data_IF_512902160306
#
_entry.id   IF_512902160306
#
_cell.length_a   1.000
_cell.length_b   1.000
_cell.length_c   1.000
_cell.angle_alpha   90.00
_cell.angle_beta   90.00
_cell.angle_gamma   90.00
#
_symmetry.space_group_name_H-M   'P 1'
#
loop_
_entity.id
_entity.type
_entity.pdbx_description
1 polymer ?
#
# COMPACT_ATOMS: atom_id res chain seq x y z
N UNK A 1 -24.45 -1.96 -11.95
CA UNK A 1 -23.82 -1.19 -12.45
C UNK A 1 -22.55 -1.25 -13.35
N UNK A 2 -21.88 -0.27 -14.03
CA UNK A 2 -21.11 -0.50 -15.43
C UNK A 2 -19.72 -0.28 -14.63
N UNK A 3 -19.01 -1.03 -14.39
CA UNK A 3 -17.58 -1.28 -13.87
C UNK A 3 -16.88 -0.22 -14.51
N UNK A 4 -16.95 0.69 -15.87
CA UNK A 4 -16.52 1.28 -16.67
C UNK A 4 -17.30 2.82 -15.67
N UNK A 5 -18.36 2.53 -15.38
CA UNK A 5 -19.05 4.52 -14.73
C UNK A 5 -18.49 4.24 -13.41
N UNK A 6 -17.70 3.32 -12.79
CA UNK A 6 -17.58 3.32 -11.42
C UNK A 6 -15.93 3.77 -11.36
N UNK A 7 -14.81 3.05 -12.60
CA UNK A 7 -13.50 3.31 -12.92
C UNK A 7 -13.05 4.48 -13.52
N UNK A 8 -13.98 5.30 -14.26
CA UNK A 8 -13.75 6.31 -15.41
C UNK A 8 -13.65 7.55 -14.34
N UNK A 9 -14.51 7.63 -13.65
CA UNK A 9 -13.86 9.17 -12.91
C UNK A 9 -12.71 8.70 -11.98
N UNK A 10 -11.99 7.63 -11.67
CA UNK A 10 -10.63 7.51 -10.91
C UNK A 10 -9.80 7.81 -11.96
N UNK A 11 -9.82 7.27 -13.82
CA UNK A 11 -8.73 7.26 -14.27
C UNK A 11 -8.66 8.61 -14.45
N UNK A 12 -10.44 9.62 -14.82
CA UNK A 12 -10.26 11.21 -14.83
C UNK A 12 -9.21 11.89 -13.95
N UNK A 13 -9.39 11.30 -12.91
CA UNK A 13 -8.25 12.20 -11.73
C UNK A 13 -6.70 12.10 -11.96
N UNK A 14 -6.53 10.45 -11.81
CA UNK A 14 -4.81 10.47 -12.54
C UNK A 14 -4.83 10.83 -13.59
N UNK A 15 -5.88 10.92 -15.05
CA UNK A 15 -4.93 11.40 -16.34
C UNK A 15 -4.80 13.23 -16.23
N UNK A 16 -5.84 13.74 -15.25
CA UNK A 16 -5.98 15.34 -14.94
C UNK A 16 -4.27 15.25 -14.25
N UNK A 17 -3.75 14.56 -13.02
CA UNK A 17 -2.64 14.82 -12.50
C UNK A 17 -1.48 14.79 -13.17
N UNK A 18 -1.55 13.19 -14.41
CA UNK A 18 -0.25 13.30 -15.33
C UNK A 18 -0.66 14.33 -16.18
N UNK A 19 -1.52 14.84 -16.48
CA UNK A 19 -1.60 16.18 -17.77
C UNK A 19 -0.86 17.71 -16.65
N UNK A 20 -1.58 17.77 -16.03
CA UNK A 20 -0.73 18.99 -15.31
C UNK A 20 0.58 18.99 -14.79
N UNK A 21 1.16 17.79 -14.98
CA UNK A 21 2.50 17.73 -14.17
C UNK A 21 3.81 17.68 -16.15
N UNK A 22 2.81 16.68 -16.87
CA UNK A 22 3.78 16.55 -18.66
C UNK A 22 3.25 18.19 -19.27
N UNK A 23 2.32 18.59 -18.47
CA UNK A 23 2.51 20.63 -19.31
C UNK A 23 3.29 21.34 -18.44
N UNK A 24 3.93 20.55 -17.21
CA UNK A 24 4.35 21.83 -16.52
C UNK A 24 3.91 22.48 -15.38
N UNK A 25 2.78 22.27 -15.49
CA UNK A 25 1.66 23.68 -14.34
C UNK A 25 2.00 23.26 -13.26
N UNK A 26 2.57 21.58 -12.68
CA UNK A 26 2.66 21.54 -11.57
C UNK A 26 4.56 21.32 -11.17
N UNK A 27 4.72 21.89 -10.43
CA UNK A 27 6.23 21.44 -10.63
C UNK A 27 6.66 20.51 -9.70
N UNK A 28 7.89 19.93 -9.45
CA UNK A 28 8.11 18.56 -8.62
C UNK A 28 7.98 18.75 -7.19
N UNK A 29 8.09 20.49 -6.68
CA UNK A 29 8.31 20.47 -5.40
C UNK A 29 6.97 20.68 -5.31
N UNK A 30 5.98 21.58 -5.81
CA UNK A 30 4.71 21.65 -5.65
C UNK A 30 4.17 20.10 -5.52
N UNK A 31 4.38 19.13 -6.34
CA UNK A 31 4.02 17.70 -6.03
C UNK A 31 3.83 16.96 -5.02
N UNK A 32 5.13 17.58 -4.55
CA UNK A 32 6.07 16.75 -3.15
C UNK A 32 5.44 17.65 -2.02
N UNK A 33 4.94 18.82 -1.85
CA UNK A 33 4.14 19.36 -0.98
C UNK A 33 2.62 18.79 -0.78
N UNK A 34 2.03 18.44 -1.86
CA UNK A 34 0.99 18.08 -1.87
C UNK A 34 1.10 16.64 -1.08
N UNK A 35 1.77 15.82 -1.85
CA UNK A 35 1.88 14.34 -1.22
C UNK A 35 2.06 14.37 -0.07
N UNK A 36 3.23 15.71 0.76
CA UNK A 36 3.13 15.46 1.92
C UNK A 36 1.65 15.61 2.33
N UNK A 37 1.44 16.86 2.04
CA UNK A 37 0.65 17.10 3.41
C UNK A 37 -1.05 15.84 3.29
N UNK A 38 -0.92 15.39 1.88
CA UNK A 38 -2.09 14.31 1.68
C UNK A 38 -1.48 13.02 2.68
N UNK A 39 -0.17 12.55 2.41
CA UNK A 39 0.15 11.32 3.38
C UNK A 39 0.08 11.37 4.47
N UNK A 40 0.43 12.83 5.14
CA UNK A 40 0.95 12.57 6.25
C UNK A 40 -0.54 13.42 7.11
N UNK A 41 -1.55 13.94 6.69
CA UNK A 41 -2.69 14.74 7.45
C UNK A 41 -4.23 14.20 6.84
N UNK A 42 -3.99 13.92 5.26
CA UNK A 42 -5.55 14.00 4.79
C UNK A 42 -6.01 12.43 5.01
N UNK A 43 -5.21 11.19 4.23
CA UNK A 43 -5.33 9.96 4.21
C UNK A 43 -4.83 9.49 5.85
N UNK A 44 -4.28 10.19 6.61
CA UNK A 44 -4.25 9.49 8.06
C UNK A 44 -5.72 10.02 8.89
N UNK A 45 -6.38 11.51 8.65
CA UNK A 45 -7.62 11.80 9.03
C UNK A 45 -8.81 11.05 8.32
N UNK A 46 -8.99 10.43 7.20
CA UNK A 46 -9.66 9.77 6.82
C UNK A 46 -10.13 8.46 7.09
N UNK A 47 -8.32 7.62 7.19
CA UNK A 47 -8.94 6.14 8.62
C UNK A 47 -8.99 6.25 9.56
N UNK A 48 -8.79 7.16 10.31
CA UNK A 48 -8.90 7.46 11.48
C UNK A 48 -10.50 7.57 11.52
N UNK A 49 -11.22 8.37 10.87
CA UNK A 49 -12.75 8.79 10.73
C UNK A 49 -13.23 7.83 10.33
N UNK A 50 -13.09 7.16 9.72
CA UNK A 50 -13.75 5.78 8.97
C UNK A 50 -13.55 4.43 9.48
N UNK A 51 -12.55 4.38 10.56
CA UNK A 51 -12.25 3.35 11.38
C UNK A 51 -12.89 3.23 12.17
N UNK A 52 -12.96 4.83 12.89
CA UNK A 52 -14.01 4.80 14.44
C UNK A 52 -15.35 4.96 14.43
N UNK A 53 -15.82 5.18 12.87
CA UNK A 53 -17.15 4.81 12.61
C UNK A 53 -18.31 3.71 12.10
N UNK A 54 -16.63 2.06 11.80
CA UNK A 54 -17.22 1.25 11.05
C UNK A 54 -17.51 0.57 12.13
N UNK A 55 -18.87 -0.30 11.46
CA UNK A 55 -19.53 -1.07 12.21
C UNK A 55 -18.93 -2.52 11.99
N UNK A 56 -17.71 -3.02 12.69
CA UNK A 56 -17.12 -4.40 12.73
C UNK A 56 -18.08 -5.70 13.50
N UNK A 57 -19.09 -5.49 14.15
CA UNK A 57 -20.07 -6.29 14.96
C UNK A 57 -19.61 -7.57 14.00
N UNK A 58 -20.48 -7.42 12.89
CA UNK A 58 -20.89 -8.40 11.90
C UNK A 58 -20.05 -8.80 10.70
N UNK A 59 -18.91 -8.50 10.73
CA UNK A 59 -18.05 -8.09 9.27
C UNK A 59 -17.06 -8.94 9.20
N UNK A 60 -16.33 -9.39 10.32
CA UNK A 60 -15.39 -9.57 10.61
C UNK A 60 -15.16 -11.23 10.71
N UNK A 61 -15.04 -12.06 9.49
CA UNK A 61 -14.77 -13.23 9.28
C UNK A 61 -13.53 -13.95 9.20
N UNK A 62 -13.15 -15.34 9.77
CA UNK A 62 -11.70 -15.66 9.26
C UNK A 62 -12.00 -16.12 7.48
N UNK A 63 -13.07 -16.62 7.28
CA UNK A 63 -13.15 -16.96 6.01
C UNK A 63 -12.47 -15.82 5.14
N UNK A 64 -13.06 -14.31 5.12
CA UNK A 64 -12.73 -12.99 4.62
C UNK A 64 -11.45 -13.02 4.42
N UNK A 65 -10.64 -13.08 5.62
CA UNK A 65 -9.34 -12.67 5.64
C UNK A 65 -8.73 -14.02 5.22
N UNK A 66 -9.10 -15.40 5.21
CA UNK A 66 -8.58 -16.26 4.35
C UNK A 66 -8.59 -16.28 2.77
N UNK A 67 -9.85 -15.44 2.16
CA UNK A 67 -10.03 -15.32 0.50
C UNK A 67 -8.92 -14.31 0.69
N UNK A 68 -8.23 -13.14 0.91
CA UNK A 68 -7.74 -12.41 1.08
C UNK A 68 -5.56 -12.73 0.91
N UNK A 69 -6.14 -13.29 2.19
CA UNK A 69 -4.47 -13.45 2.47
C UNK A 69 -4.04 -14.73 1.79
N UNK A 70 -4.92 -15.68 1.44
CA UNK A 70 -4.05 -17.22 0.99
C UNK A 70 -3.61 -16.88 -0.50
N UNK A 71 -4.28 -15.96 -1.74
CA UNK A 71 -4.02 -15.70 -2.98
C UNK A 71 -3.02 -14.62 -2.86
N UNK A 72 -2.42 -14.09 -1.72
CA UNK A 72 -1.60 -12.35 -1.58
C UNK A 72 -0.02 -13.34 -1.92
N UNK A 73 -0.53 -14.21 -0.04
CA UNK A 73 0.50 -15.09 0.34
C UNK A 73 1.13 -16.11 -0.93
N UNK A 74 0.19 -16.72 -1.61
CA UNK A 74 0.55 -18.01 -2.84
C UNK A 74 1.56 -16.59 -4.01
N UNK A 75 0.67 -15.98 -4.00
CA UNK A 75 1.52 -14.89 -5.05
C UNK A 75 3.02 -14.08 -4.60
N UNK A 76 3.00 -13.91 -3.85
CA UNK A 76 4.37 -13.43 -3.02
C UNK A 76 5.21 -14.95 -2.75
N UNK A 77 5.04 -15.99 -2.54
CA UNK A 77 6.00 -17.33 -2.55
C UNK A 77 6.30 -17.69 -4.06
N UNK A 78 5.42 -17.77 -4.48
CA UNK A 78 5.46 -18.23 -6.13
C UNK A 78 6.37 -17.30 -6.96
N UNK A 79 6.05 -15.71 -6.75
CA UNK A 79 6.99 -14.76 -7.04
C UNK A 79 8.41 -14.90 -6.97
N UNK A 80 8.72 -15.15 -5.49
CA UNK A 80 9.74 -15.18 -4.75
C UNK A 80 10.56 -16.36 -4.80
N UNK A 81 10.05 -17.22 -5.41
CA UNK A 81 11.08 -18.99 -6.06
C UNK A 81 11.28 -18.26 -7.45
N UNK A 82 10.39 -17.95 -8.37
CA UNK A 82 10.54 -17.74 -9.77
C UNK A 82 11.65 -16.93 -9.91
N UNK A 83 11.41 -15.95 -8.90
CA UNK A 83 12.56 -14.64 -9.13
C UNK A 83 14.41 -14.98 -8.50
N UNK A 84 14.02 -16.11 -7.69
CA UNK A 84 14.80 -16.56 -6.88
C UNK A 84 15.58 -17.85 -7.97
N UNK A 85 15.01 -18.56 -8.48
CA UNK A 85 15.48 -19.71 -9.24
C UNK A 85 16.08 -18.98 -10.86
N UNK A 86 15.30 -17.71 -10.98
CA UNK A 86 15.85 -16.71 -12.47
C UNK A 86 17.09 -16.39 -12.20
N UNK A 87 17.55 -15.62 -10.96
CA UNK A 87 18.67 -14.87 -10.35
C UNK A 87 19.61 -15.64 -10.39
N UNK A 88 19.18 -17.09 -9.59
CA UNK A 88 20.08 -18.14 -9.53
C UNK A 88 21.23 -18.77 -10.53
N UNK A 89 19.92 -18.60 -12.32
CA UNK A 89 20.51 -19.15 -13.10
C UNK A 89 21.07 -18.33 -13.91
N UNK A 90 21.09 -17.15 -14.00
CA UNK A 90 22.03 -15.76 -14.72
C UNK A 90 23.32 -15.85 -13.79
N UNK A 91 23.52 -16.26 -12.81
CA UNK A 91 24.76 -16.13 -12.29
C UNK A 91 25.94 -17.29 -12.39
N UNK A 92 25.49 -18.63 -13.09
CA UNK A 92 26.68 -19.16 -13.86
C UNK A 92 27.63 -18.41 -14.49
N UNK A 93 27.00 -17.28 -15.31
CA UNK A 93 28.02 -16.65 -16.26
C UNK A 93 28.83 -15.32 -15.51
N UNK A 94 28.77 -15.07 -14.03
CA UNK A 94 29.77 -13.94 -13.57
C UNK A 94 29.78 -14.68 -12.01
N UNK A 95 31.07 -15.05 -11.58
CA UNK A 95 32.09 -15.61 -10.11
C UNK A 95 31.94 -14.75 -9.12
N UNK A 96 31.52 -13.15 -9.62
CA UNK A 96 31.64 -12.22 -8.90
C UNK A 96 30.28 -11.68 -7.77
N UNK A 97 29.20 -12.37 -7.68
CA UNK A 97 28.06 -12.14 -6.91
C UNK A 97 27.60 -12.98 -6.52
N UNK A 98 27.29 -12.91 -4.95
CA UNK A 98 26.81 -14.05 -3.85
C UNK A 98 25.37 -14.28 -4.44
N UNK A 99 24.77 -15.90 -4.22
CA UNK A 99 23.63 -16.20 -4.46
C UNK A 99 22.95 -15.82 -2.87
N UNK A 100 23.50 -15.00 -2.10
CA UNK A 100 21.77 -14.10 -1.14
C UNK A 100 21.77 -13.25 -0.90
N UNK A 101 22.90 -12.15 -2.35
CA UNK A 101 22.21 -10.61 -3.10
C UNK A 101 21.00 -11.43 -3.72
N UNK A 102 20.74 -12.74 -3.80
CA UNK A 102 19.44 -12.82 -4.98
C UNK A 102 18.43 -13.41 -4.60
N UNK A 103 18.50 -13.57 -2.78
CA UNK A 103 17.48 -14.03 -2.16
C UNK A 103 16.42 -12.79 -1.92
N UNK A 104 17.32 -12.10 -1.11
CA UNK A 104 16.99 -10.67 -0.90
C UNK A 104 16.09 -9.71 -2.23
N UNK A 105 16.79 -9.74 -3.13
CA UNK A 105 16.55 -9.24 -3.85
C UNK A 105 14.84 -9.51 -4.83
N UNK A 106 14.69 -10.97 -4.50
CA UNK A 106 13.63 -11.86 -5.01
C UNK A 106 12.56 -11.68 -4.41
N UNK A 107 13.02 -11.62 -2.89
CA UNK A 107 11.78 -10.86 -1.72
C UNK A 107 11.32 -9.51 -1.70
N UNK A 108 11.92 -8.86 -2.20
CA UNK A 108 11.66 -7.11 -2.79
C UNK A 108 10.84 -7.21 -3.76
N UNK A 109 11.11 -8.07 -4.91
CA UNK A 109 10.82 -8.47 -5.96
C UNK A 109 9.43 -8.83 -5.69
N UNK A 110 9.38 -10.03 -5.13
CA UNK A 110 7.81 -10.25 -4.81
C UNK A 110 6.83 -9.52 -3.50
N UNK A 111 7.26 -8.87 -3.54
CA UNK A 111 7.15 -7.75 -2.38
C UNK A 111 5.56 -6.61 -3.50
N UNK A 112 6.66 -6.20 -4.47
CA UNK A 112 6.44 -5.33 -5.46
C UNK A 112 5.50 -6.11 -6.25
N UNK A 113 5.49 -7.18 -6.04
CA UNK A 113 4.46 -8.34 -7.32
C UNK A 113 2.64 -8.33 -6.42
N UNK A 114 3.34 -8.66 -4.97
CA UNK A 114 2.18 -8.71 -4.61
C UNK A 114 1.27 -7.93 -3.39
N UNK A 115 2.15 -6.42 -3.39
CA UNK A 115 1.80 -5.38 -2.58
C UNK A 115 0.40 -5.15 -3.51
N UNK A 116 -0.75 -5.03 -3.25
CA UNK A 116 -1.96 -4.50 -3.67
C UNK A 116 -2.14 -2.88 -3.07
N UNK A 117 -2.25 -1.86 -3.96
CA UNK A 117 -2.81 -0.62 -3.84
C UNK A 117 -4.19 -0.56 -3.48
N UNK A 118 -4.48 -1.47 -2.59
CA UNK A 118 -5.58 -0.67 -1.63
C UNK A 118 -6.53 -0.20 -1.14
N UNK A 119 -5.65 0.42 -0.63
CA UNK A 119 -6.20 2.24 -0.37
C UNK A 119 -6.57 3.21 -1.41
N UNK A 120 -5.52 3.57 -2.47
CA UNK A 120 -5.51 4.32 -3.53
C UNK A 120 -6.72 4.09 -4.80
N UNK A 121 -6.57 2.99 -5.25
CA UNK A 121 -7.27 2.03 -6.14
C UNK A 121 -8.30 1.47 -5.43
N UNK A 122 -8.18 0.41 -4.66
CA UNK A 122 -9.34 -0.59 -4.42
C UNK A 122 -10.37 -0.03 -3.80
N UNK A 123 -9.80 0.76 -2.56
CA UNK A 123 -11.23 1.61 -1.86
C UNK A 123 -12.18 2.30 -2.49
N UNK A 124 -11.64 3.11 -3.46
CA UNK A 124 -12.88 3.85 -4.26
C UNK A 124 -14.01 3.15 -5.36
N UNK A 125 -13.04 1.77 -5.69
CA UNK A 125 -13.61 0.82 -6.54
C UNK A 125 -14.86 0.09 -5.63
N UNK A 126 -14.34 -0.52 -4.35
CA UNK A 126 -15.04 -1.00 -3.55
C UNK A 126 -16.44 -0.49 -2.81
N UNK A 127 -15.98 0.90 -2.73
CA UNK A 127 -16.98 1.89 -2.04
C UNK A 127 -18.07 2.10 -3.23
N UNK A 128 -17.72 2.23 -4.29
CA UNK A 128 -18.80 2.19 -5.31
C UNK A 128 -19.44 1.50 -5.72
N UNK A 129 -19.11 0.09 -5.55
CA UNK A 129 -19.54 -1.18 -6.09
C UNK A 129 -20.23 -2.01 -5.43
N UNK A 130 -20.11 -1.60 -3.62
CA UNK A 130 -20.32 -2.44 -2.34
C UNK A 130 -21.04 -1.13 -1.43
N UNK A 131 -20.68 0.02 -1.51
CA UNK A 131 -21.32 0.81 -0.65
C UNK A 131 -20.03 1.26 0.79
N UNK A 132 -21.07 2.01 1.42
CA UNK A 132 -20.24 2.32 2.76
C UNK A 132 -19.21 1.40 3.96
N UNK A 133 -20.23 0.10 4.07
CA UNK A 133 -20.39 -0.90 4.74
C UNK A 133 -19.36 -1.57 4.54
N UNK A 134 -18.47 -1.53 3.48
CA UNK A 134 -17.37 -2.68 3.55
C UNK A 134 -16.30 -1.55 3.85
N UNK A 135 -15.95 -0.49 4.26
CA UNK A 135 -14.77 0.21 4.52
C UNK A 135 -14.10 -0.24 5.65
N UNK A 136 -14.65 -0.82 6.71
CA UNK A 136 -14.17 -1.29 8.09
C UNK A 136 -13.07 -2.47 7.75
N UNK A 137 -13.95 -3.38 7.24
CA UNK A 137 -13.02 -4.75 6.89
C UNK A 137 -11.89 -4.28 5.79
N UNK A 138 -12.02 -3.48 4.96
CA UNK A 138 -10.98 -2.92 4.26
C UNK A 138 -9.83 -1.99 4.50
N UNK A 139 -10.05 -1.32 5.67
CA UNK A 139 -9.06 -1.07 6.66
C UNK A 139 -8.06 -2.14 7.51
N UNK A 140 -9.39 -3.21 8.03
CA UNK A 140 -8.48 -3.97 9.05
C UNK A 140 -7.64 -4.99 7.90
N UNK A 141 -7.88 -5.48 7.10
CA UNK A 141 -7.44 -5.83 5.40
C UNK A 141 -5.97 -5.49 5.52
N UNK A 142 -5.81 -3.82 5.17
CA UNK A 142 -4.97 -2.80 4.55
C UNK A 142 -3.43 -2.88 5.65
N UNK A 143 -4.36 -2.67 7.10
CA UNK A 143 -3.27 -2.97 8.51
C UNK A 143 -2.93 -4.01 8.40
N UNK A 144 -3.08 -5.02 8.48
CA UNK A 144 -2.50 -6.11 8.27
C UNK A 144 -1.56 -6.39 7.00
N UNK A 145 -2.03 -6.16 6.20
CA UNK A 145 -1.44 -6.76 4.72
C UNK A 145 -0.17 -6.03 4.47
N UNK A 146 -0.18 -4.55 4.56
CA UNK A 146 1.33 -4.35 4.53
C UNK A 146 2.43 -4.10 6.11
N UNK A 147 2.29 -4.53 6.95
CA UNK A 147 2.59 -5.35 8.79
C UNK A 147 3.43 -6.84 8.16
N UNK A 148 2.46 -7.40 7.48
CA UNK A 148 2.47 -8.90 6.91
C UNK A 148 3.68 -9.04 6.05
N UNK A 149 3.57 -8.22 5.10
CA UNK A 149 3.99 -9.03 3.53
C UNK A 149 5.32 -7.56 3.80
N UNK A 150 5.42 -6.59 4.46
CA UNK A 150 6.95 -6.09 5.29
C UNK A 150 7.91 -7.16 6.30
N UNK A 151 6.90 -7.58 7.24
CA UNK A 151 7.76 -8.54 8.02
C UNK A 151 8.26 -9.58 6.79
N UNK A 152 7.27 -10.25 6.58
CA UNK A 152 8.09 -11.66 5.63
C UNK A 152 9.04 -11.20 4.99
N UNK A 153 9.24 -10.11 3.69
CA UNK A 153 10.01 -9.96 3.15
C UNK A 153 10.99 -9.52 3.96
N UNK A 154 11.33 -8.58 5.63
CA UNK A 154 12.70 -8.53 5.85
C UNK A 154 12.81 -9.76 6.81
N UNK A 155 11.90 -10.37 6.86
CA UNK A 155 12.75 -12.11 7.72
C UNK A 155 13.14 -12.86 6.57
N UNK A 156 12.94 -12.92 5.39
CA UNK A 156 13.78 -13.07 4.06
C UNK A 156 15.00 -12.91 3.79
N UNK A 157 14.88 -11.38 3.80
CA UNK A 157 16.18 -10.40 3.35
C UNK A 157 17.15 -10.67 4.50
N UNK A 158 17.13 -10.35 6.23
CA UNK A 158 17.55 -10.71 7.02
C UNK A 158 18.19 -12.20 6.60
N UNK A 159 17.59 -13.30 6.44
CA UNK A 159 17.88 -14.30 6.97
C UNK A 159 18.85 -14.79 5.91
N UNK A 160 18.89 -13.75 4.72
CA UNK A 160 19.91 -13.54 3.00
C UNK A 160 21.35 -12.95 3.79
N UNK A 161 21.40 -12.18 4.94
CA UNK A 161 22.56 -11.04 5.57
C UNK A 161 22.88 -11.36 6.70
N UNK A 162 22.51 -12.49 7.22
CA UNK A 162 22.94 -13.20 8.65
C UNK A 162 24.38 -13.42 8.46
N UNK A 163 24.42 -14.18 7.04
CA UNK A 163 25.90 -15.18 6.79
C UNK A 163 26.99 -14.48 6.54
N UNK A 164 26.28 -12.92 6.46
CA UNK A 164 27.96 -12.09 6.19
C UNK A 164 28.02 -10.73 7.49
N UNK A 165 27.92 -11.46 8.26
CA UNK A 165 28.07 -10.57 9.56
C UNK A 165 27.52 -9.27 9.43
N UNK A 166 26.53 -9.14 8.74
CA UNK A 166 25.48 -7.91 8.77
C UNK A 166 24.41 -7.96 9.80
N UNK A 167 24.34 -6.76 10.93
CA UNK A 167 23.35 -6.85 12.02
C UNK A 167 22.08 -7.68 12.06
N UNK A 168 21.76 -8.40 12.48
CA UNK A 168 20.62 -9.25 12.85
C UNK A 168 19.31 -8.51 13.11
N UNK A 169 18.32 -8.79 12.15
CA UNK A 169 17.35 -8.22 11.61
C UNK A 169 16.03 -7.42 12.80
N UNK A 170 16.56 -6.47 13.68
CA UNK A 170 15.81 -5.53 14.90
C UNK A 170 14.30 -5.88 14.79
N UNK A 171 13.57 -7.15 14.95
CA UNK A 171 12.26 -7.08 15.53
C UNK A 171 11.83 -5.66 16.13
N UNK A 172 12.52 -5.40 17.20
CA UNK A 172 11.84 -3.93 17.61
C UNK A 172 12.12 -2.68 16.97
N UNK A 173 12.92 -2.45 16.11
CA UNK A 173 13.45 -1.41 15.15
C UNK A 173 11.98 -1.60 14.38
N UNK A 174 11.65 -2.88 13.72
CA UNK A 174 11.26 -2.94 12.85
C UNK A 174 9.31 -2.63 13.22
N UNK A 175 9.02 -3.20 13.98
CA UNK A 175 7.48 -2.64 15.02
C UNK A 175 7.65 -1.30 15.15
N UNK A 176 8.62 -0.91 15.52
CA UNK A 176 8.77 0.71 16.11
C UNK A 176 8.45 1.16 14.79
N UNK A 177 9.05 1.34 13.46
CA UNK A 177 8.53 1.83 12.19
C UNK A 177 7.77 1.61 11.81
N UNK A 178 6.99 0.41 12.17
CA UNK A 178 5.73 0.34 11.50
C UNK A 178 4.42 0.88 12.73
N UNK A 179 4.71 0.81 13.76
CA UNK A 179 3.69 1.37 14.49
C UNK A 179 3.97 3.09 14.52
N UNK A 180 4.90 3.48 14.23
CA UNK A 180 5.19 4.83 13.75
C UNK A 180 4.84 5.39 12.58
N UNK A 181 4.42 4.98 11.21
CA UNK A 181 3.72 4.88 10.44
C UNK A 181 2.56 5.79 10.88
N UNK A 182 1.98 6.77 10.13
CA UNK A 182 0.79 7.68 10.31
C UNK A 182 -0.47 6.91 9.43
N UNK A 183 -0.23 6.31 8.87
CA UNK A 183 -1.23 5.57 8.68
C UNK A 183 -1.84 4.31 9.06
N UNK A 184 -1.19 3.65 9.50
CA UNK A 184 -1.03 2.63 10.75
C UNK A 184 -1.88 3.06 12.52
N UNK A 185 -1.09 4.37 12.33
CA UNK A 185 -1.35 5.14 13.63
C UNK A 185 -2.70 5.34 13.66
N UNK A 186 -3.01 6.07 12.50
CA UNK A 186 -4.76 6.38 12.33
C UNK A 186 -5.82 5.18 12.47
N UNK A 187 -5.38 4.20 12.01
CA UNK A 187 -6.32 3.17 11.97
C UNK A 187 -6.56 2.70 13.25
N UNK A 188 -5.08 2.26 13.65
CA UNK A 188 -5.30 1.92 15.45
C UNK A 188 -5.77 2.60 16.45
N UNK A 189 -6.06 4.03 16.65
CA UNK A 189 -6.17 5.22 16.69
C UNK A 189 -8.00 4.83 16.27
N UNK A 190 -8.46 4.94 15.36
CA UNK A 190 -9.63 4.74 14.95
C UNK A 190 -10.34 3.62 15.73
N UNK A 191 -9.97 2.61 15.54
CA UNK A 191 -10.23 0.94 15.80
C UNK A 191 -10.22 1.10 17.37
N UNK A 192 -9.85 1.76 18.45
CA UNK A 192 -9.24 2.19 19.76
C UNK A 192 -10.94 2.81 20.04
N UNK A 193 -10.95 3.91 19.43
CA UNK A 193 -12.09 4.95 19.68
C UNK A 193 -13.47 4.04 19.60
N UNK A 194 -13.13 3.31 18.48
CA UNK A 194 -14.38 2.31 17.41
C UNK A 194 -15.12 0.88 19.04
N UNK A 195 -13.92 0.63 19.50
CA UNK A 195 -13.89 -0.96 20.28
C UNK A 195 -14.84 0.02 21.54
N UNK A 196 -14.36 1.11 21.87
CA UNK A 196 -14.47 1.57 23.17
C UNK A 196 -16.01 2.33 23.24
N UNK A 197 -16.47 2.74 22.13
CA UNK A 197 -17.66 2.80 21.58
C UNK A 197 -18.10 4.58 21.79
N UNK A 198 -16.20 4.90 22.26
CA UNK A 198 -16.38 6.46 22.08
C UNK A 198 -17.13 7.49 20.89
N UNK A 199 -18.07 8.13 21.00
CA UNK A 199 -19.10 8.94 20.54
C UNK A 199 -18.08 10.29 20.26
N UNK A 200 -16.94 10.64 18.68
CA UNK A 200 -16.74 11.74 18.88
C UNK A 200 -17.34 12.96 19.04
N UNK A 201 -17.27 14.14 19.29
CA UNK A 201 -17.95 15.39 18.96
C UNK A 201 -18.18 16.11 17.95
N UNK A 202 -19.53 16.44 17.46
CA UNK A 202 -20.11 16.82 16.05
C UNK A 202 -18.88 17.80 15.42
N UNK A 203 -18.21 18.54 16.47
CA UNK A 203 -17.30 19.64 15.68
C UNK A 203 -15.80 18.98 15.32
N UNK A 204 -15.65 17.66 16.35
CA UNK A 204 -14.00 16.54 15.64
C UNK A 204 -14.85 15.77 14.33
N UNK A 205 -16.38 15.47 14.52
CA UNK A 205 -16.36 14.98 13.21
C UNK A 205 -16.51 15.72 12.13
N UNK A 206 -17.12 16.81 12.12
CA UNK A 206 -16.94 17.67 11.02
C UNK A 206 -15.75 18.11 10.26
N UNK A 207 -14.69 18.60 11.06
CA UNK A 207 -13.86 18.37 10.81
C UNK A 207 -13.12 17.63 10.16
N UNK A 208 -12.80 16.71 10.90
CA UNK A 208 -12.43 15.25 9.86
C UNK A 208 -12.73 15.03 8.78
N UNK A 209 -14.01 15.29 8.74
CA UNK A 209 -14.64 14.64 7.24
C UNK A 209 -14.37 15.96 6.38
N UNK A 210 -14.17 17.03 6.58
CA UNK A 210 -13.38 18.17 5.80
C UNK A 210 -12.06 18.10 5.23
N UNK A 211 -11.76 17.42 6.24
CA UNK A 211 -9.84 17.04 5.53
C UNK A 211 -9.64 15.64 5.30
N UNK A 212 -10.65 15.09 5.39
CA UNK A 212 -10.69 13.17 5.03
C UNK A 212 -11.29 13.56 3.45
N UNK A 213 -12.02 14.54 3.15
CA UNK A 213 -12.95 14.83 1.88
C UNK A 213 -11.92 14.86 0.62
N UNK A 214 -10.97 15.28 0.79
CA UNK A 214 -9.84 15.05 -0.55
C UNK A 214 -9.16 14.17 -0.45
N UNK A 215 -8.56 13.46 0.13
CA UNK A 215 -7.76 12.20 0.77
C UNK A 215 -7.96 11.19 -0.52
N UNK A 216 -8.78 10.63 -0.87
CA UNK A 216 -8.92 9.86 -2.28
C UNK A 216 -8.42 10.58 -3.44
N UNK A 217 -9.02 11.67 -3.82
CA UNK A 217 -8.57 12.70 -5.23
C UNK A 217 -7.44 12.81 -5.28
N UNK A 218 -6.88 13.61 -3.93
CA UNK A 218 -5.69 13.72 -3.67
C UNK A 218 -4.58 13.25 -4.30
N UNK A 219 -5.21 11.91 -3.57
CA UNK A 219 -3.80 10.68 -3.77
C UNK A 219 -3.88 9.74 -5.11
N UNK A 220 -5.17 9.75 -5.93
CA UNK A 220 -5.26 9.21 -7.43
C UNK A 220 -4.87 10.22 -8.66
N UNK A 221 -4.77 12.12 -7.52
CA UNK A 221 -4.34 12.53 -8.16
C UNK A 221 -2.48 13.00 -8.44
N UNK A 222 -1.98 12.41 -7.37
CA UNK A 222 -0.72 12.38 -6.77
C UNK A 222 0.03 11.24 -7.56
N UNK A 223 -0.89 9.87 -7.71
CA UNK A 223 -0.78 8.62 -8.33
C UNK A 223 -0.01 9.45 -10.01
N UNK A 224 -0.92 9.87 -10.61
CA UNK A 224 -1.07 9.75 -12.22
C UNK A 224 0.08 11.09 -12.27
N UNK A 225 0.23 12.24 -11.43
CA UNK A 225 1.05 13.04 -11.70
C UNK A 225 2.81 12.73 -11.34
N UNK A 226 2.59 11.28 -10.44
CA UNK A 226 3.91 10.51 -10.18
C UNK A 226 4.52 10.08 -11.64
N UNK A 227 3.32 9.25 -12.08
CA UNK A 227 3.39 8.55 -13.22
C UNK A 227 4.47 9.20 -14.54
N UNK A 228 4.22 11.07 -14.86
CA UNK A 228 4.78 11.59 -15.46
C UNK A 228 6.13 11.79 -15.64
N UNK A 229 6.51 11.41 -14.40
CA UNK A 229 7.85 11.71 -13.84
C UNK A 229 9.01 9.93 -13.98
N UNK A 230 8.31 9.15 -14.49
CA UNK A 230 8.72 8.08 -14.96
C UNK A 230 9.01 7.74 -16.23
N UNK A 231 10.28 7.36 -16.60
CA UNK A 231 10.24 7.08 -17.45
C UNK A 231 10.17 5.32 -18.44
N UNK A 232 8.96 4.87 -18.36
CA UNK A 232 8.61 4.11 -18.80
C UNK A 232 9.52 3.04 -19.70
N UNK A 233 10.08 3.55 -20.17
CA UNK A 233 10.70 2.98 -21.78
C UNK A 233 12.11 2.16 -21.09
N UNK A 234 12.86 2.78 -20.42
CA UNK A 234 13.95 1.81 -19.56
C UNK A 234 13.71 1.05 -18.66
N UNK A 235 12.89 0.49 -18.13
CA UNK A 235 11.77 -0.63 -17.32
C UNK A 235 10.88 -1.90 -17.83
N UNK A 236 10.54 -1.68 -19.36
CA UNK A 236 9.94 -2.32 -20.23
C UNK A 236 10.37 -4.26 -19.45
N UNK A 237 11.49 -4.49 -19.70
CA UNK A 237 11.99 -6.07 -19.38
C UNK A 237 11.82 -6.05 -17.97
N UNK A 238 11.91 -5.37 -17.18
CA UNK A 238 11.25 -6.20 -15.48
C UNK A 238 9.93 -5.84 -15.35
N UNK A 239 9.04 -4.93 -16.41
CA UNK A 239 7.28 -5.51 -16.51
C UNK A 239 7.02 -5.99 -17.06
N UNK A 240 7.69 -6.57 -18.29
CA UNK A 240 7.44 -8.07 -18.61
C UNK A 240 7.70 -9.59 -18.42
N UNK A 241 8.56 -9.45 -16.98
CA UNK A 241 8.75 -10.45 -16.14
C UNK A 241 7.98 -10.47 -15.11
N UNK A 242 7.21 -9.51 -14.38
CA UNK A 242 6.06 -9.10 -13.63
C UNK A 242 4.76 -9.40 -13.88
N UNK A 243 4.73 -9.51 -15.20
CA UNK A 243 3.31 -10.25 -16.00
C UNK A 243 3.20 -10.94 -16.68
#
# INVERSE_FOLDING_TARGET
MNILSIISPLIVVALLGYICTKTRWLSREQLDAISKFTFSISIPAFLFYQMAKADLSNQVSPQLFAAFYLPVLTCYLLTWLISYYFYKGKQHNNRNISAKKDSAASAVFALGASYSNTIIVGLPVLLAALGEQVTGIIFLIVTFHSAMLFALTSAISAKANVKHGIKKFNWVSFIKQTVNNPLIISILSGLIVNILGITLPNILQDSLALISKPAIALALFILGASLAFYQVRQELTFISIAF
#
